data_IF_868782220460
#
_entry.id   IF_868782220460
#
_cell.length_a   1.000
_cell.length_b   1.000
_cell.length_c   1.000
_cell.angle_alpha   90.00
_cell.angle_beta   90.00
_cell.angle_gamma   90.00
#
_symmetry.space_group_name_H-M   'P 1'
#
loop_
_entity.id
_entity.type
_entity.pdbx_description
1 polymer ?
#
# COMPACT_ATOMS: atom_id res chain seq x y z
N UNK A 1 19.25 -0.54 -4.16
CA UNK A 1 18.83 -0.08 -3.49
C UNK A 1 16.94 0.48 -3.34
N UNK A 2 16.96 1.13 -4.68
CA UNK A 2 15.24 1.57 -5.10
C UNK A 2 14.97 0.45 -5.43
N UNK A 3 15.23 -0.51 -6.14
CA UNK A 3 13.88 -1.64 -6.26
C UNK A 3 14.41 -2.47 -4.93
N UNK A 4 14.94 -2.60 -3.88
CA UNK A 4 14.27 -3.12 -3.21
C UNK A 4 13.71 -2.35 -1.82
N UNK A 5 13.76 -1.12 -1.73
CA UNK A 5 12.77 -0.02 -1.34
C UNK A 5 11.46 -0.51 -2.03
N UNK A 6 11.49 -0.13 -3.05
CA UNK A 6 9.80 -0.38 -3.97
C UNK A 6 9.67 -1.91 -3.34
N UNK A 7 9.89 -3.24 -3.61
CA UNK A 7 9.47 -4.47 -2.63
C UNK A 7 9.11 -4.02 -1.37
N UNK A 8 9.78 -3.40 -1.12
CA UNK A 8 9.42 -3.52 1.13
C UNK A 8 8.24 -2.72 1.08
N UNK A 9 8.89 -1.64 -0.09
CA UNK A 9 6.76 -0.72 0.14
C UNK A 9 5.95 -1.76 -0.22
N UNK A 10 5.85 -2.76 -0.85
CA UNK A 10 4.79 -3.75 -1.54
C UNK A 10 4.50 -4.35 -0.82
N UNK A 11 5.51 -4.73 -0.08
CA UNK A 11 5.15 -6.10 1.05
C UNK A 11 4.68 -5.49 2.35
N UNK A 12 5.04 -4.31 2.77
CA UNK A 12 4.47 -3.24 4.00
C UNK A 12 2.99 -3.34 4.02
N UNK A 13 2.82 -2.36 2.23
CA UNK A 13 1.23 -1.44 2.39
C UNK A 13 0.43 -2.65 1.79
N UNK A 14 0.84 -3.93 1.30
CA UNK A 14 -0.10 -5.20 1.19
C UNK A 14 -0.52 -5.72 2.45
N UNK A 15 -0.03 -5.62 3.97
CA UNK A 15 0.12 -6.27 5.12
C UNK A 15 -1.58 -6.61 4.94
N UNK A 16 -2.42 -5.79 5.01
CA UNK A 16 -3.53 -5.63 5.31
C UNK A 16 -4.84 -6.40 4.55
N UNK A 17 -4.36 -6.79 3.39
CA UNK A 17 -4.84 -7.80 2.53
C UNK A 17 -4.34 -9.52 3.17
N UNK A 18 -3.60 -9.64 3.48
CA UNK A 18 -3.38 -10.74 3.86
C UNK A 18 -3.83 -11.03 5.69
N UNK A 19 -3.44 -10.09 6.44
CA UNK A 19 -3.86 -9.52 8.13
C UNK A 19 -5.35 -10.25 8.24
N UNK A 20 -6.33 -9.02 7.38
CA UNK A 20 -7.60 -9.41 7.26
C UNK A 20 -8.03 -10.65 7.08
N UNK A 21 -7.75 -11.87 6.27
CA UNK A 21 -8.01 -12.99 6.05
C UNK A 21 -7.71 -13.66 6.97
N UNK A 22 -6.45 -14.10 7.96
CA UNK A 22 -6.27 -14.40 9.04
C UNK A 22 -7.06 -13.90 10.36
N UNK A 23 -7.22 -12.76 10.28
CA UNK A 23 -8.41 -12.06 11.43
C UNK A 23 -9.65 -12.30 11.67
N UNK A 24 -9.70 -12.53 10.22
CA UNK A 24 -11.93 -12.75 10.11
C UNK A 24 -12.01 -13.47 10.47
N UNK A 25 -12.07 -14.61 11.20
CA UNK A 25 -12.67 -15.79 12.27
C UNK A 25 -12.87 -15.08 13.73
N UNK A 26 -11.72 -14.34 14.22
CA UNK A 26 -11.96 -13.51 15.80
C UNK A 26 -12.83 -12.14 15.11
N UNK A 27 -12.94 -11.90 14.76
CA UNK A 27 -13.53 -10.62 14.42
C UNK A 27 -15.53 -11.13 13.91
N UNK A 28 -15.46 -12.39 13.51
CA UNK A 28 -16.66 -13.00 13.42
C UNK A 28 -17.09 -13.10 14.94
N UNK A 29 -16.19 -13.62 16.22
CA UNK A 29 -16.69 -14.05 17.28
C UNK A 29 -17.23 -12.75 17.76
N UNK A 30 -16.14 -11.82 17.63
CA UNK A 30 -15.94 -10.66 18.44
C UNK A 30 -17.65 -9.77 17.79
N UNK A 31 -17.76 -9.97 16.78
CA UNK A 31 -19.10 -8.87 16.62
C UNK A 31 -20.25 -9.53 16.42
N UNK A 32 -20.21 -11.08 16.35
CA UNK A 32 -21.53 -11.99 16.50
C UNK A 32 -22.04 -12.17 15.26
N UNK A 33 -20.97 -11.65 14.30
CA UNK A 33 -21.81 -11.88 13.12
C UNK A 33 -21.50 -13.13 12.13
N UNK A 34 -21.94 -13.11 11.24
CA UNK A 34 -22.06 -14.33 10.12
C UNK A 34 -21.10 -13.96 9.00
N UNK A 35 -20.28 -15.39 8.45
CA UNK A 35 -18.88 -15.20 7.66
C UNK A 35 -19.13 -14.36 6.61
N UNK A 36 -20.82 -14.42 5.66
CA UNK A 36 -21.19 -13.37 5.12
C UNK A 36 -20.86 -12.35 4.78
N UNK A 37 -21.37 -11.41 6.51
CA UNK A 37 -21.47 -10.67 6.75
C UNK A 37 -19.94 -9.71 7.27
N UNK A 38 -18.86 -10.62 7.82
CA UNK A 38 -17.48 -10.15 7.73
C UNK A 38 -16.73 -10.59 6.69
N UNK A 39 -17.14 -11.56 5.86
CA UNK A 39 -16.45 -10.89 4.40
C UNK A 39 -16.70 -9.25 3.64
N UNK A 40 -17.97 -8.76 3.73
CA UNK A 40 -18.19 -7.80 3.29
C UNK A 40 -17.04 -6.58 3.69
N UNK A 41 -15.68 -6.92 4.59
CA UNK A 41 -15.26 -6.38 5.12
C UNK A 41 -13.85 -5.81 3.46
N UNK A 42 -13.66 -7.52 3.53
CA UNK A 42 -12.76 -7.55 2.35
C UNK A 42 -13.17 -7.15 1.08
N UNK A 43 -14.49 -7.59 1.25
CA UNK A 43 -14.77 -6.92 -0.17
C UNK A 43 -14.89 -5.48 -0.99
N UNK A 44 -15.27 -4.61 0.76
CA UNK A 44 -15.26 -3.08 0.46
C UNK A 44 -13.35 -2.79 0.68
N UNK A 45 -12.37 -3.53 1.42
CA UNK A 45 -11.50 -3.09 1.14
C UNK A 45 -10.64 -3.20 -0.14
N UNK A 46 -10.92 -4.29 -1.37
CA UNK A 46 -11.02 -4.28 -2.61
C UNK A 46 -11.56 -3.59 -3.22
N UNK A 47 -12.50 -2.69 -3.00
CA UNK A 47 -13.04 -1.27 -3.58
C UNK A 47 -12.16 -0.14 -3.28
N UNK A 48 -11.73 -0.04 -2.15
CA UNK A 48 -11.13 0.80 -1.69
C UNK A 48 -9.50 1.04 -2.38
N UNK A 49 -9.14 -0.63 -2.64
CA UNK A 49 -7.94 -0.44 -3.78
C UNK A 49 -8.12 -0.07 -4.64
N UNK A 50 -9.02 -0.41 -5.56
CA UNK A 50 -9.55 -0.46 -6.81
C UNK A 50 -9.44 1.27 -6.58
N UNK A 51 -10.33 1.93 -6.14
CA UNK A 51 -10.36 3.96 -6.09
C UNK A 51 -9.01 3.90 -5.78
N UNK A 52 -8.73 3.93 -4.83
CA UNK A 52 -7.16 4.26 -3.70
C UNK A 52 -5.69 3.56 -5.19
N UNK A 53 -5.68 2.95 -5.77
CA UNK A 53 -4.63 2.97 -6.80
C UNK A 53 -4.97 3.90 -7.82
N UNK A 54 -6.41 3.62 -8.60
CA UNK A 54 -6.45 5.05 -9.71
C UNK A 54 -6.05 6.68 -9.06
N UNK A 55 -6.53 6.91 -7.92
CA UNK A 55 -6.47 8.27 -7.53
C UNK A 55 -5.46 8.31 -6.71
N UNK A 56 -4.58 7.07 -6.13
CA UNK A 56 -3.03 7.55 -5.72
C UNK A 56 -2.06 7.57 -7.26
N UNK A 57 -2.42 6.81 -7.96
CA UNK A 57 -1.65 6.72 -9.12
C UNK A 57 -1.42 8.68 -9.88
N UNK A 58 -2.55 8.93 -10.13
CA UNK A 58 -2.93 10.48 -10.53
C UNK A 58 -1.83 11.45 -9.61
N UNK A 59 -1.96 11.37 -7.80
CA UNK A 59 -1.74 12.28 -7.42
C UNK A 59 -0.10 11.83 -7.25
N UNK A 60 0.30 10.46 -7.58
CA UNK A 60 1.50 10.27 -7.84
C UNK A 60 2.42 11.03 -8.45
N UNK A 61 1.54 11.33 -9.94
CA UNK A 61 2.46 11.66 -11.08
C UNK A 61 2.44 13.54 -10.76
N UNK A 62 1.47 13.66 -9.87
CA UNK A 62 1.09 15.10 -9.37
C UNK A 62 2.08 15.55 -8.34
N UNK A 63 2.06 15.10 -7.72
CA UNK A 63 3.00 15.10 -6.22
C UNK A 63 3.68 14.51 -6.08
N UNK A 64 4.52 13.69 -6.60
CA UNK A 64 5.81 12.92 -6.35
C UNK A 64 5.39 11.20 -5.68
N UNK A 65 6.07 10.58 -6.06
CA UNK A 65 6.12 9.16 -5.58
C UNK A 65 6.16 9.04 -3.71
N UNK A 66 6.95 9.78 -3.29
CA UNK A 66 7.58 9.71 -1.94
C UNK A 66 6.16 9.86 -0.92
N UNK A 67 5.09 11.57 -0.99
CA UNK A 67 4.25 11.89 -0.53
C UNK A 67 2.95 10.97 -0.64
N UNK A 68 3.11 10.29 -1.76
CA UNK A 68 2.28 9.35 -1.59
C UNK A 68 2.02 8.05 -1.18
N UNK A 69 3.49 7.29 -0.84
CA UNK A 69 3.73 6.46 0.35
C UNK A 69 3.67 7.23 1.63
N UNK A 70 3.52 8.33 1.91
CA UNK A 70 3.78 9.19 3.14
C UNK A 70 2.36 8.82 3.33
N UNK A 71 1.32 9.26 2.39
CA UNK A 71 -0.64 9.28 2.74
C UNK A 71 -0.23 7.72 3.21
N UNK A 72 0.14 6.89 2.20
CA UNK A 72 -0.19 5.26 2.39
C UNK A 72 0.26 5.05 4.16
N UNK A 73 1.99 5.68 4.49
CA UNK A 73 1.94 5.26 5.59
C UNK A 73 1.14 5.67 6.69
N UNK A 74 0.37 6.89 6.16
CA UNK A 74 -0.35 7.43 7.35
C UNK A 74 -1.65 6.65 7.72
N UNK A 75 -2.34 6.34 6.48
CA UNK A 75 -3.47 5.14 5.99
C UNK A 75 -3.31 3.86 6.43
N UNK A 76 -2.18 3.33 6.98
CA UNK A 76 -1.44 2.12 7.47
C UNK A 76 -1.97 2.21 9.39
N UNK A 77 -0.99 3.45 9.69
CA UNK A 77 -1.38 3.69 10.97
C UNK A 77 -2.71 3.74 11.66
N UNK A 78 -3.02 4.66 10.58
CA UNK A 78 -4.74 5.15 11.76
C UNK A 78 -5.71 4.12 10.79
N UNK A 79 -5.51 3.43 9.92
CA UNK A 79 -6.59 2.19 9.39
C UNK A 79 -6.20 1.32 10.57
N UNK A 80 -5.12 0.52 10.93
CA UNK A 80 -4.72 -0.16 11.86
C UNK A 80 -5.33 -0.06 12.74
N UNK A 81 -4.70 1.28 13.81
CA UNK A 81 -5.52 1.93 14.58
C UNK A 81 -6.92 1.89 14.81
N UNK A 82 -7.56 2.61 13.88
CA UNK A 82 -9.14 2.50 13.80
C UNK A 82 -10.20 1.16 13.80
N UNK A 83 -9.37 0.78 13.12
CA UNK A 83 -9.94 -1.24 12.87
C UNK A 83 -9.93 -2.00 14.40
N UNK A 84 -8.69 -1.59 15.21
CA UNK A 84 -8.71 -2.18 16.28
C UNK A 84 -9.58 -1.52 17.75
N UNK A 85 -9.61 -0.29 17.64
CA UNK A 85 -10.82 0.18 18.14
C UNK A 85 -12.05 0.21 17.81
N UNK A 86 -12.59 -0.31 16.66
CA UNK A 86 -14.00 -0.66 16.50
C UNK A 86 -14.91 -1.08 17.25
N UNK A 87 -15.82 -0.61 17.53
CA UNK A 87 -16.98 -1.42 18.01
C UNK A 87 -18.11 -1.73 17.43
N UNK A 88 -17.87 -2.15 16.05
CA UNK A 88 -19.11 -2.33 15.39
C UNK A 88 -18.59 -3.13 13.87
N UNK A 89 -18.94 -3.91 13.08
CA UNK A 89 -18.41 -4.33 11.96
C UNK A 89 -18.64 -3.18 10.97
N UNK A 90 -19.60 -2.59 10.85
CA UNK A 90 -19.34 -1.28 9.74
C UNK A 90 -17.77 -0.01 10.19
N UNK A 91 -17.92 -0.20 11.54
CA UNK A 91 -16.71 0.93 11.52
C UNK A 91 -15.30 0.02 11.80
N UNK A 92 -15.13 -1.45 11.54
CA UNK A 92 -14.25 -1.91 11.25
C UNK A 92 -13.81 -1.67 9.71
N UNK A 93 -15.31 -2.43 8.73
CA UNK A 93 -15.25 -2.42 7.19
C UNK A 93 -15.11 -0.83 6.68
N UNK A 94 -15.10 -0.01 7.33
CA UNK A 94 -15.32 1.45 6.73
C UNK A 94 -13.72 1.29 7.23
N UNK A 95 -12.73 1.16 8.24
CA UNK A 95 -11.34 1.58 8.54
C UNK A 95 -10.72 0.30 7.13
N UNK A 96 -11.25 -0.72 6.95
CA UNK A 96 -10.50 -1.12 5.95
C UNK A 96 -10.54 -1.02 4.49
N UNK A 97 -11.92 -0.05 3.94
CA UNK A 97 -11.88 0.52 2.82
C UNK A 97 -11.46 1.68 2.00
N UNK A 98 -11.95 2.74 3.62
CA UNK A 98 -10.89 4.35 3.37
C UNK A 98 -9.69 4.17 3.61
N UNK A 99 -9.10 3.86 4.50
CA UNK A 99 -7.76 3.93 5.11
C UNK A 99 -6.70 2.98 4.88
N UNK A 100 -7.09 1.60 4.98
CA UNK A 100 -6.32 -0.06 4.66
C UNK A 100 -6.71 0.09 3.12
N UNK A 101 -7.73 -0.27 2.19
CA UNK A 101 -7.62 -0.68 1.15
C UNK A 101 -7.46 1.01 0.31
N UNK A 102 -8.06 1.94 0.30
CA UNK A 102 -7.79 3.22 -0.36
C UNK A 102 -6.20 3.75 -0.34
N UNK A 103 -6.09 3.99 1.17
CA UNK A 103 -4.93 4.95 1.06
C UNK A 103 -3.29 3.68 1.47
N UNK A 104 -3.36 2.79 2.27
CA UNK A 104 -1.98 2.01 2.43
C UNK A 104 -2.32 1.22 1.13
N UNK A 105 -2.66 0.07 0.99
CA UNK A 105 -2.38 -0.80 -0.19
C UNK A 105 -2.76 0.25 -1.51
N UNK A 106 -3.48 1.18 -1.97
CA UNK A 106 -3.77 1.67 -3.13
C UNK A 106 -2.28 2.58 -3.43
N UNK A 107 -2.13 3.04 -2.18
CA UNK A 107 -0.67 3.91 -2.66
C UNK A 107 0.69 3.23 -2.82
N UNK A 108 0.89 2.21 -2.49
CA UNK A 108 1.79 0.88 -2.33
C UNK A 108 1.92 -0.05 -3.47
N UNK A 109 0.57 -0.50 -4.02
CA UNK A 109 1.00 -1.20 -5.23
C UNK A 109 0.89 -0.77 -6.82
N UNK A 110 -0.14 -0.12 -7.22
CA UNK A 110 0.02 0.07 -8.67
C UNK A 110 0.92 1.23 -8.71
N UNK A 111 0.76 2.58 -7.89
CA UNK A 111 1.74 3.74 -8.21
C UNK A 111 3.17 3.01 -7.97
N UNK A 112 3.61 2.59 -7.34
CA UNK A 112 4.90 1.81 -6.97
C UNK A 112 5.44 0.55 -8.58
N UNK A 113 4.35 0.03 -8.93
CA UNK A 113 4.88 -0.43 -9.90
C UNK A 113 4.84 0.26 -11.59
N UNK A 114 4.01 1.25 -11.20
CA UNK A 114 4.57 2.48 -12.31
C UNK A 114 5.30 3.22 -12.29
N UNK A 115 5.86 3.30 -11.29
CA UNK A 115 7.10 4.65 -10.47
C UNK A 115 8.29 3.46 -11.27
N UNK A 116 8.56 2.50 -10.53
CA UNK A 116 9.33 1.12 -10.91
C UNK A 116 9.37 1.10 -12.66
N UNK A 117 8.41 0.86 -13.28
CA UNK A 117 8.83 0.77 -14.88
C UNK A 117 9.09 2.18 -15.56
N UNK A 118 9.34 3.61 -14.77
CA UNK A 118 9.82 4.40 -15.35
C UNK A 118 11.42 4.66 -15.19
N UNK A 119 11.84 3.85 -14.08
CA UNK A 119 13.50 4.01 -13.66
C UNK A 119 14.07 2.64 -14.48
N UNK A 120 13.52 2.23 -14.96
CA UNK A 120 13.99 0.80 -15.87
C UNK A 120 13.59 0.60 -17.45
N UNK A 121 13.99 1.30 -17.55
CA UNK A 121 13.47 0.74 -19.08
C UNK A 121 13.97 -0.29 -19.99
N UNK A 122 15.41 -0.65 -19.74
CA UNK A 122 16.12 -1.55 -20.22
C UNK A 122 15.35 -2.87 -20.25
N UNK A 123 15.24 -3.00 -18.89
CA UNK A 123 14.83 -4.19 -18.22
C UNK A 123 13.56 -3.94 -17.21
N UNK A 124 12.80 -3.49 -17.91
CA UNK A 124 11.19 -2.86 -17.06
C UNK A 124 10.62 -3.96 -16.33
N UNK A 125 10.33 -5.31 -17.71
CA UNK A 125 9.44 -6.20 -16.46
C UNK A 125 10.19 -6.87 -15.80
N UNK A 126 11.53 -7.02 -15.88
CA UNK A 126 12.11 -7.65 -14.58
C UNK A 126 11.70 -6.83 -13.45
N UNK A 127 12.15 -5.81 -13.52
CA UNK A 127 12.46 -4.49 -12.09
C UNK A 127 10.55 -4.56 -11.87
N UNK A 128 10.26 -4.32 -12.61
CA UNK A 128 8.63 -4.28 -12.17
C UNK A 128 7.62 -6.13 -11.45
N UNK A 129 8.70 -7.21 -12.51
CA UNK A 129 8.06 -8.38 -11.84
C UNK A 129 9.05 -8.41 -10.35
N UNK A 130 10.19 -7.63 -9.52
CA UNK A 130 10.85 -8.15 -8.70
C UNK A 130 10.11 -7.12 -7.61
N UNK A 131 9.44 -5.82 -7.51
CA UNK A 131 8.64 -5.05 -7.04
C UNK A 131 7.47 -5.49 -6.69
N UNK A 132 6.59 -6.24 -7.64
CA UNK A 132 5.66 -6.99 -7.87
C UNK A 132 5.72 -8.09 -6.52
N UNK A 133 6.40 -8.84 -6.33
CA UNK A 133 7.29 -10.15 -5.66
C UNK A 133 6.73 -9.66 -3.93
N UNK A 134 6.77 -8.59 -3.90
CA UNK A 134 7.14 -7.63 -2.27
C UNK A 134 5.25 -8.10 -2.52
N UNK A 135 4.09 -8.18 -2.91
CA UNK A 135 3.17 -8.96 -2.75
C UNK A 135 2.85 -9.99 -2.15
N UNK A 136 3.70 -10.91 -3.10
CA UNK A 136 3.42 -12.70 -2.68
C UNK A 136 4.40 -12.49 -1.30
N UNK A 137 5.31 -11.95 -1.16
CA UNK A 137 6.42 -11.91 0.30
C UNK A 137 5.75 -11.38 1.07
N UNK A 138 4.99 -10.50 1.31
CA UNK A 138 3.69 -10.30 2.32
C UNK A 138 2.54 -11.40 2.77
N UNK A 139 2.00 -12.21 1.61
CA UNK A 139 1.55 -13.71 1.49
C UNK A 139 2.40 -14.75 2.82
N UNK A 140 3.26 -14.29 2.60
CA UNK A 140 4.61 -15.67 3.68
C UNK A 140 4.96 -15.11 4.72
N UNK A 141 4.91 -13.42 5.04
CA UNK A 141 5.63 -13.28 5.91
C UNK A 141 4.15 -12.81 6.88
N UNK A 142 3.05 -12.03 6.35
CA UNK A 142 2.27 -11.61 7.46
C UNK A 142 1.64 -13.01 7.86
N UNK A 143 0.80 -13.40 7.60
CA UNK A 143 -0.10 -14.27 7.80
C UNK A 143 0.13 -15.24 9.28
N UNK A 144 1.80 -15.83 9.04
CA UNK A 144 2.24 -16.39 10.26
C UNK A 144 2.48 -15.56 11.62
N UNK A 145 2.95 -14.41 10.94
CA UNK A 145 3.26 -13.51 12.10
C UNK A 145 1.70 -13.49 12.90
N UNK A 146 1.22 -12.48 12.19
CA UNK A 146 -0.07 -12.57 12.35
C UNK A 146 -0.48 -13.46 13.31
N UNK A 147 -1.06 -14.31 13.07
CA UNK A 147 -1.39 -16.17 13.59
C UNK A 147 -1.12 -15.90 15.33
N UNK A 148 0.85 -15.96 15.49
CA UNK A 148 0.66 -15.95 16.25
C UNK A 148 0.67 -14.72 17.31
N UNK A 149 0.89 -13.60 16.98
CA UNK A 149 0.12 -12.38 18.06
C UNK A 149 -1.23 -12.60 17.96
N UNK A 150 -2.09 -13.07 17.35
CA UNK A 150 -3.51 -13.19 17.46
C UNK A 150 -4.24 -13.86 18.66
N UNK A 151 -3.05 -15.38 18.47
CA UNK A 151 -3.31 -16.29 20.02
C UNK A 151 -1.98 -15.55 20.90
N UNK A 152 -1.66 -15.30 21.06
CA UNK A 152 -0.81 -14.76 22.17
C UNK A 152 -1.45 -13.19 23.08
N UNK A 153 -1.83 -12.36 22.14
CA UNK A 153 -2.40 -10.84 22.68
C UNK A 153 -3.72 -10.63 21.81
N UNK A 154 -4.16 -11.35 20.95
CA UNK A 154 -5.21 -10.99 20.88
C UNK A 154 -5.58 -10.10 19.49
N UNK A 155 -6.80 -10.17 18.63
CA UNK A 155 -5.92 -9.36 17.58
C UNK A 155 -6.04 -8.06 17.59
N UNK A 156 -6.90 -7.12 18.26
CA UNK A 156 -6.83 -5.52 18.37
C UNK A 156 -5.35 -5.04 18.81
N UNK A 157 -4.15 -5.69 20.01
CA UNK A 157 -3.41 -4.95 20.11
C UNK A 157 -2.15 -5.61 18.72
N UNK A 158 -2.50 -6.48 18.49
CA UNK A 158 -1.68 -7.12 17.24
C UNK A 158 -1.91 -5.91 15.60
N UNK A 159 -3.50 -5.60 15.85
CA UNK A 159 -3.28 -4.60 14.66
C UNK A 159 -2.46 -3.57 15.07
N UNK A 160 -2.62 -2.68 16.53
CA UNK A 160 -2.16 -1.57 16.73
C UNK A 160 -0.37 -1.74 16.08
N UNK A 161 0.34 -3.14 16.59
CA UNK A 161 1.45 -3.31 16.16
C UNK A 161 2.01 -3.19 14.62
N UNK A 162 0.85 -3.84 14.10
CA UNK A 162 0.80 -4.31 12.87
C UNK A 162 0.82 -2.42 12.24
N UNK A 163 0.26 -1.95 12.51
CA UNK A 163 -0.13 -0.68 11.95
C UNK A 163 1.44 0.44 12.31
N UNK A 164 2.07 0.40 13.22
CA UNK A 164 3.36 0.47 14.24
C UNK A 164 4.05 0.67 12.65
N UNK A 165 4.15 -1.02 13.04
CA UNK A 165 5.45 -1.90 11.52
C UNK A 165 5.37 -1.33 10.54
N UNK A 166 4.01 -1.34 9.82
CA UNK A 166 4.09 -0.64 8.48
C UNK A 166 3.64 0.60 7.94
N UNK A 167 2.99 1.32 9.23
CA UNK A 167 2.89 2.94 9.15
C UNK A 167 4.39 3.57 9.15
N UNK A 168 5.62 3.50 10.13
CA UNK A 168 6.61 3.51 10.21
C UNK A 168 7.32 3.10 9.17
N UNK A 169 7.96 1.81 8.70
CA UNK A 169 8.46 1.42 7.40
C UNK A 169 8.11 2.05 6.13
N UNK A 170 6.66 2.07 6.24
CA UNK A 170 6.46 2.42 4.53
C UNK A 170 6.92 4.45 4.37
N UNK A 171 6.83 4.43 5.78
CA UNK A 171 7.64 6.34 6.14
C UNK A 171 8.53 6.12 5.80
N UNK A 172 9.87 5.60 6.69
CA UNK A 172 11.09 5.46 6.18
C UNK A 172 11.57 5.37 4.56
N UNK A 173 10.74 4.45 4.10
CA UNK A 173 11.12 4.23 2.56
C UNK A 173 10.89 5.04 1.66
N UNK A 174 9.63 5.91 2.39
CA UNK A 174 9.37 7.37 1.58
C UNK A 174 9.92 7.97 1.51
N UNK A 175 11.23 8.49 2.58
CA UNK A 175 12.45 9.16 2.32
C UNK A 175 13.13 8.82 1.14
N UNK A 176 13.74 7.24 1.06
CA UNK A 176 14.16 6.64 -0.31
C UNK A 176 13.83 6.89 -1.50
N UNK A 177 12.59 6.92 -1.57
CA UNK A 177 11.53 7.25 -2.81
C UNK A 177 11.50 8.78 -2.90
N UNK A 178 12.30 9.54 -2.32
CA UNK A 178 11.92 11.13 -2.67
C UNK A 178 12.45 11.50 -3.94
N UNK A 179 13.24 10.62 -4.71
CA UNK A 179 14.20 10.94 -6.44
C UNK A 179 12.88 10.80 -7.34
N UNK A 180 13.18 12.09 -8.49
CA UNK A 180 11.93 11.70 -9.57
C UNK A 180 12.43 10.98 -10.41
N UNK A 181 11.76 10.42 -10.96
CA UNK A 181 12.46 9.72 -12.32
C UNK A 181 13.26 10.58 -13.14
N UNK A 182 13.97 9.69 -13.89
CA UNK A 182 14.72 10.99 -15.07
C UNK A 182 13.77 11.73 -16.01
N UNK A 183 13.54 12.43 -16.48
CA UNK A 183 12.98 13.25 -17.43
C UNK A 183 12.76 12.62 -18.68
N UNK A 184 12.03 12.39 -19.40
CA UNK A 184 12.19 11.81 -20.85
C UNK A 184 12.50 12.83 -21.77
N UNK A 185 13.71 12.20 -22.55
CA UNK A 185 13.91 12.83 -23.37
C UNK A 185 13.15 12.57 -24.67
N UNK A 186 12.29 13.76 -25.08
CA UNK A 186 11.63 13.36 -26.09
C UNK A 186 10.11 13.73 -25.72
N UNK A 187 9.70 14.26 -24.29
CA UNK A 187 8.23 14.66 -23.49
C UNK A 187 8.36 16.05 -25.09
N UNK A 188 6.79 16.08 -24.96
CA UNK A 188 6.48 17.56 -25.20
C UNK A 188 7.50 18.50 -24.96
N UNK A 189 7.53 18.79 -23.13
CA UNK A 189 8.39 19.44 -23.19
C UNK A 189 9.62 19.77 -23.37
N UNK A 190 10.09 18.85 -23.96
CA UNK A 190 11.99 18.64 -24.18
C UNK A 190 11.88 19.22 -25.99
N UNK A 191 10.79 19.10 -26.77
CA UNK A 191 10.57 18.83 -28.14
C UNK A 191 10.72 20.68 -28.02
N UNK A 192 9.76 21.39 -27.11
CA UNK A 192 9.57 22.30 -27.03
C UNK A 192 10.72 23.84 -26.49
N UNK A 193 11.29 23.48 -25.49
CA UNK A 193 12.90 23.41 -25.58
C UNK A 193 13.74 23.15 -26.52
N UNK A 194 13.72 22.30 -27.31
CA UNK A 194 14.71 22.07 -28.78
C UNK A 194 14.31 23.04 -29.42
N UNK A 195 13.44 23.11 -29.34
CA UNK A 195 12.83 24.18 -30.35
C UNK A 195 12.84 26.27 -30.10
N UNK A 196 13.39 25.89 -28.63
CA UNK A 196 13.28 27.70 -28.43
C UNK A 196 14.79 28.02 -28.48
N UNK A 197 16.06 26.74 -28.80
CA UNK A 197 16.96 27.29 -28.98
C UNK A 197 17.19 27.55 -30.18
N UNK A 198 17.67 28.91 -30.64
CA UNK A 198 18.13 29.28 -31.76
C UNK A 198 18.94 29.11 -32.11
N UNK A 199 19.70 28.50 -33.01
CA UNK A 199 21.22 28.44 -33.88
C UNK A 199 21.83 28.36 -33.11
N UNK A 200 22.75 26.82 -32.90
CA UNK A 200 23.92 26.73 -32.88
C UNK A 200 24.77 26.13 -34.34
#
# INVERSE_FOLDING_TARGET
WRLAAALLACTLGNAPMYVLAVVLPEVQRDFGVGRAEASLSYTLMMVGLGAGGFLCGRWADRYGMARIIQLGAIGALAGFALAAWSQSLAMFAAAHCLLLGFLAIGSSYAPVMADTGLWWRRHRGVAVAVAASGNFLAGTLWPPGVQWGVEHFGWRPTFVVLGIVCGVGMALLSLRLRQRPPAVEGSIAGLSEAAARPGA
#
